data_IF_760060788259
#
_entry.id   IF_760060788259
#
_cell.length_a   1.000
_cell.length_b   1.000
_cell.length_c   1.000
_cell.angle_alpha   90.00
_cell.angle_beta   90.00
_cell.angle_gamma   90.00
#
_symmetry.space_group_name_H-M   'P 1'
#
loop_
_entity.id
_entity.type
_entity.pdbx_description
1 polymer ?
#
# COMPACT_ATOMS: atom_id res chain seq x y z
N UNK A 1 35.05 -19.18 34.55
CA UNK A 1 33.85 -19.43 33.91
C UNK A 1 32.98 -18.42 33.94
N UNK A 2 32.81 -17.89 33.23
CA UNK A 2 31.72 -16.80 32.86
C UNK A 2 30.75 -17.45 32.28
N UNK A 3 29.33 -17.39 33.21
CA UNK A 3 28.01 -18.25 32.95
C UNK A 3 27.21 -17.02 32.27
N UNK A 4 26.95 -16.82 31.12
CA UNK A 4 25.71 -16.02 30.37
C UNK A 4 24.36 -16.35 30.88
N UNK A 5 23.62 -15.67 31.75
CA UNK A 5 22.42 -15.68 32.06
C UNK A 5 21.30 -15.95 30.78
N UNK A 6 21.03 -16.77 30.14
CA UNK A 6 20.44 -17.15 28.83
C UNK A 6 18.57 -16.78 29.78
N UNK A 7 18.23 -16.04 30.25
CA UNK A 7 16.56 -15.74 30.83
C UNK A 7 16.11 -14.63 30.25
N UNK A 8 15.11 -15.61 28.94
CA UNK A 8 14.33 -14.78 28.38
C UNK A 8 13.95 -16.01 27.27
N UNK A 9 12.98 -16.70 28.12
CA UNK A 9 12.34 -17.94 27.45
C UNK A 9 11.38 -17.41 25.94
N UNK A 10 11.40 -17.24 24.83
CA UNK A 10 10.82 -17.46 23.75
C UNK A 10 11.89 -18.49 22.73
N UNK A 11 10.67 -18.85 22.24
CA UNK A 11 11.71 -20.31 21.44
C UNK A 11 12.44 -20.19 20.37
N UNK A 12 13.78 -20.94 20.91
CA UNK A 12 15.30 -20.70 19.98
C UNK A 12 14.81 -21.05 18.79
N UNK A 13 13.73 -21.84 18.44
CA UNK A 13 12.91 -21.77 16.87
C UNK A 13 12.07 -20.50 16.52
N UNK A 14 13.11 -20.07 15.01
CA UNK A 14 12.35 -19.28 13.62
C UNK A 14 11.37 -19.28 13.45
N UNK A 15 10.41 -18.38 13.74
CA UNK A 15 9.04 -18.03 13.21
C UNK A 15 9.07 -18.79 11.76
N UNK A 16 7.77 -19.73 11.38
CA UNK A 16 7.54 -19.90 10.27
C UNK A 16 8.01 -19.46 8.89
N UNK A 17 7.20 -18.04 9.67
CA UNK A 17 7.83 -16.80 8.16
C UNK A 17 8.83 -16.49 8.09
N UNK A 18 9.83 -16.38 9.04
CA UNK A 18 10.81 -16.22 8.84
C UNK A 18 11.49 -17.23 8.28
N UNK A 19 11.39 -18.53 8.53
CA UNK A 19 11.99 -19.71 7.64
C UNK A 19 11.73 -19.83 6.18
N UNK A 20 10.51 -19.01 5.87
CA UNK A 20 10.03 -19.30 4.68
C UNK A 20 10.80 -18.17 3.51
N UNK A 21 10.76 -17.06 4.64
CA UNK A 21 11.44 -15.64 3.61
C UNK A 21 13.20 -16.37 3.28
N UNK A 22 13.56 -16.65 4.53
CA UNK A 22 15.17 -17.06 4.53
C UNK A 22 15.17 -18.39 3.37
N UNK A 23 13.94 -18.91 2.86
CA UNK A 23 13.95 -20.15 2.01
C UNK A 23 13.89 -19.12 0.48
N UNK A 24 13.06 -18.50 0.44
CA UNK A 24 12.52 -17.80 -0.99
C UNK A 24 14.19 -16.42 -1.11
N UNK A 25 14.78 -16.07 -0.01
CA UNK A 25 15.96 -15.16 -0.53
C UNK A 25 17.35 -16.15 -0.56
N UNK A 26 17.64 -17.14 -0.18
CA UNK A 26 18.44 -18.41 -0.84
C UNK A 26 17.96 -18.75 -1.97
N UNK A 27 16.83 -19.10 -2.12
CA UNK A 27 16.38 -19.23 -3.71
C UNK A 27 16.82 -18.42 -4.87
N UNK A 28 16.45 -17.11 -4.74
CA UNK A 28 16.52 -15.98 -5.26
C UNK A 28 17.88 -15.08 -5.61
N UNK A 29 18.88 -15.48 -4.27
CA UNK A 29 19.85 -15.49 -4.53
C UNK A 29 20.98 -16.40 -4.58
N UNK A 30 20.61 -17.56 -5.33
CA UNK A 30 21.42 -18.79 -5.57
C UNK A 30 22.07 -18.83 -4.04
N UNK A 31 22.13 -18.49 -2.53
CA UNK A 31 22.92 -18.90 -1.48
C UNK A 31 22.46 -20.12 -1.04
N UNK A 32 23.13 -21.12 -0.48
CA UNK A 32 22.68 -22.22 0.44
C UNK A 32 21.81 -21.49 1.64
N UNK A 33 21.08 -22.35 2.14
CA UNK A 33 20.48 -22.13 3.72
C UNK A 33 21.01 -23.36 4.71
N UNK A 34 21.52 -22.81 5.69
CA UNK A 34 22.25 -23.30 6.53
C UNK A 34 21.50 -24.25 7.65
N UNK A 35 21.41 -25.44 7.62
CA UNK A 35 20.75 -25.90 8.34
C UNK A 35 20.34 -25.76 9.59
N UNK A 36 21.04 -24.88 10.45
CA UNK A 36 21.42 -24.30 11.78
C UNK A 36 20.47 -22.93 11.54
N UNK A 37 20.59 -22.41 10.68
CA UNK A 37 19.09 -21.12 10.41
C UNK A 37 17.80 -21.90 10.34
N UNK A 38 17.55 -23.10 10.24
CA UNK A 38 16.35 -23.71 10.75
C UNK A 38 15.61 -24.18 12.22
N UNK A 39 17.00 -24.37 13.11
CA UNK A 39 16.92 -24.54 14.15
C UNK A 39 16.88 -23.41 14.97
N UNK A 40 17.32 -22.40 14.64
CA UNK A 40 18.01 -21.38 15.63
C UNK A 40 17.60 -20.09 14.73
N UNK A 41 17.10 -19.26 15.66
CA UNK A 41 15.72 -18.00 15.24
C UNK A 41 17.61 -16.74 15.14
N UNK A 42 18.04 -16.57 15.87
CA UNK A 42 19.47 -15.35 15.90
C UNK A 42 20.21 -16.14 14.46
N UNK A 43 20.54 -17.40 14.46
CA UNK A 43 21.02 -17.77 13.22
C UNK A 43 20.47 -17.49 11.84
N UNK A 44 18.72 -17.52 11.91
CA UNK A 44 17.49 -17.34 10.89
C UNK A 44 18.21 -15.44 10.75
N UNK A 45 17.97 -15.43 11.16
CA UNK A 45 17.65 -13.66 11.16
C UNK A 45 19.34 -13.03 10.54
N UNK A 46 20.50 -13.65 10.98
CA UNK A 46 21.78 -13.50 10.43
C UNK A 46 21.63 -13.81 9.22
N UNK A 47 21.33 -14.85 8.74
CA UNK A 47 21.51 -15.39 7.19
C UNK A 47 20.50 -14.53 6.47
N UNK A 48 19.86 -13.97 6.80
CA UNK A 48 18.45 -13.17 6.39
C UNK A 48 19.19 -11.82 5.80
N UNK A 49 20.04 -10.66 7.41
CA UNK A 49 20.72 -9.88 6.78
C UNK A 49 22.11 -10.24 5.62
N UNK A 50 22.63 -11.50 6.22
CA UNK A 50 23.92 -11.55 5.01
C UNK A 50 22.98 -11.55 3.66
N UNK A 51 22.54 -12.05 3.49
CA UNK A 51 21.68 -12.36 2.10
C UNK A 51 20.97 -11.07 1.47
N UNK A 52 20.07 -10.04 2.27
CA UNK A 52 19.89 -9.22 1.82
C UNK A 52 20.95 -8.09 1.53
N UNK A 53 22.42 -8.09 2.40
CA UNK A 53 23.28 -7.75 1.82
C UNK A 53 24.11 -7.90 1.06
N UNK A 54 23.83 -8.67 0.36
CA UNK A 54 24.66 -9.64 -0.95
C UNK A 54 23.60 -9.38 -2.05
N UNK A 55 22.19 -9.03 -1.91
CA UNK A 55 20.96 -8.87 -3.04
C UNK A 55 21.73 -7.65 -3.61
N UNK A 56 21.27 -7.51 -4.65
CA UNK A 56 21.35 -6.41 -5.57
C UNK A 56 19.88 -5.56 -5.11
N UNK A 57 19.97 -4.09 -4.88
CA UNK A 57 19.01 -3.58 -5.02
C UNK A 57 17.47 -3.32 -5.51
N UNK A 58 16.45 -3.37 -5.87
CA UNK A 58 15.77 -3.46 -6.76
C UNK A 58 15.57 -1.81 -7.53
N UNK A 59 15.29 -2.00 -8.70
CA UNK A 59 15.57 -0.71 -9.62
C UNK A 59 14.47 0.00 -9.42
N UNK A 60 13.60 0.04 -8.53
CA UNK A 60 12.65 1.11 -8.01
C UNK A 60 13.48 1.89 -6.56
N UNK A 61 14.30 1.04 -6.01
CA UNK A 61 14.76 1.51 -5.10
C UNK A 61 15.86 2.30 -5.86
N UNK A 62 16.54 2.05 -6.69
CA UNK A 62 17.68 2.84 -7.91
C UNK A 62 16.93 4.12 -7.94
N UNK A 63 15.73 4.06 -8.65
CA UNK A 63 15.32 5.19 -8.87
C UNK A 63 14.73 5.98 -8.34
N UNK A 64 14.20 5.30 -6.94
CA UNK A 64 13.83 6.38 -5.83
C UNK A 64 15.47 7.10 -5.45
N UNK A 65 16.26 6.55 -4.96
CA UNK A 65 17.69 6.97 -4.22
C UNK A 65 17.93 7.91 -5.48
N UNK A 66 18.27 7.82 -7.00
CA UNK A 66 18.40 9.06 -7.55
C UNK A 66 17.88 10.04 -7.96
N UNK A 67 16.61 9.56 -7.57
CA UNK A 67 15.67 11.30 -7.63
C UNK A 67 15.98 11.84 -6.05
N UNK A 68 16.35 11.84 -5.09
CA UNK A 68 17.06 11.99 -4.13
C UNK A 68 17.99 12.76 -4.32
N UNK A 69 18.94 12.24 -4.74
CA UNK A 69 20.29 12.46 -5.10
C UNK A 69 20.71 13.73 -5.86
N UNK A 70 19.15 13.70 -6.91
CA UNK A 70 18.96 14.91 -8.14
C UNK A 70 18.93 15.89 -6.94
N UNK A 71 17.58 15.43 -6.40
CA UNK A 71 17.14 16.65 -5.21
C UNK A 71 18.46 17.43 -4.83
N UNK A 72 19.06 16.67 -4.09
CA UNK A 72 20.46 17.03 -3.64
C UNK A 72 21.50 17.88 -4.44
N UNK A 73 21.67 18.06 -5.82
CA UNK A 73 22.26 18.06 -6.70
C UNK A 73 23.72 17.06 -6.82
N UNK A 74 23.77 15.97 -5.46
CA UNK A 74 24.85 14.99 -5.67
C UNK A 74 24.44 14.08 -6.74
N UNK A 75 25.53 13.18 -7.36
CA UNK A 75 25.51 11.63 -7.78
C UNK A 75 25.18 10.91 -6.45
N UNK A 76 24.34 9.70 -7.32
CA UNK A 76 24.11 8.68 -5.86
C UNK A 76 26.03 7.74 -6.22
N UNK A 77 26.17 7.82 -4.55
CA UNK A 77 27.19 6.95 -4.32
C UNK A 77 27.64 5.21 -5.12
N UNK A 78 28.43 5.28 -5.96
CA UNK A 78 28.32 3.31 -6.22
C UNK A 78 28.27 2.65 -4.82
N UNK A 79 28.89 3.13 -4.18
CA UNK A 79 28.83 1.93 -3.23
C UNK A 79 27.49 1.23 -2.29
N UNK A 80 26.65 2.90 -2.75
CA UNK A 80 24.89 2.70 -2.56
C UNK A 80 24.00 2.06 -3.91
N UNK A 81 24.69 2.16 -4.65
CA UNK A 81 23.81 0.65 -6.15
C UNK A 81 24.48 -0.16 -5.97
N UNK A 82 25.27 -0.79 -5.16
CA UNK A 82 25.73 -2.24 -5.27
C UNK A 82 25.20 -3.23 -4.10
N UNK A 83 24.60 -2.40 -3.33
CA UNK A 83 23.69 -3.12 -1.83
C UNK A 83 22.38 -2.61 -1.66
N UNK A 84 21.50 -3.73 -1.33
CA UNK A 84 20.12 -3.20 -1.36
C UNK A 84 19.95 -2.27 0.27
N UNK A 85 20.90 -2.98 0.71
CA UNK A 85 20.98 -2.54 2.29
C UNK A 85 21.35 -0.89 2.14
N UNK A 86 22.78 -0.44 1.69
CA UNK A 86 22.91 0.15 1.41
C UNK A 86 21.96 1.77 0.89
N UNK A 87 21.52 1.01 -0.54
CA UNK A 87 20.10 2.21 -0.63
C UNK A 87 19.59 2.16 0.20
N UNK A 88 18.76 1.36 0.69
CA UNK A 88 17.73 1.66 2.03
C UNK A 88 17.73 2.71 2.95
N UNK A 89 19.20 2.71 3.54
CA UNK A 89 19.44 3.15 4.46
C UNK A 89 20.00 4.73 3.82
N UNK A 90 20.65 4.87 2.61
CA UNK A 90 20.56 6.09 1.78
C UNK A 90 19.29 6.65 1.83
N UNK A 91 17.71 5.94 1.28
CA UNK A 91 16.27 6.48 1.60
C UNK A 91 16.44 6.90 2.51
N UNK A 92 16.40 6.53 3.50
CA UNK A 92 16.11 6.78 5.21
C UNK A 92 16.13 7.56 5.32
N UNK A 93 18.12 8.34 5.54
CA UNK A 93 18.54 9.37 5.42
C UNK A 93 17.67 10.53 4.78
N UNK A 94 17.59 10.43 3.52
CA UNK A 94 17.71 11.43 2.92
C UNK A 94 15.91 11.65 2.82
N UNK A 95 14.78 10.50 2.71
CA UNK A 95 13.55 10.79 3.13
C UNK A 95 12.39 12.10 2.96
N UNK A 96 13.73 12.49 4.05
CA UNK A 96 13.04 14.14 4.27
C UNK A 96 13.29 15.40 3.33
N UNK A 97 13.71 14.93 2.61
CA UNK A 97 14.18 15.58 1.02
C UNK A 97 13.06 15.38 -0.28
N UNK A 98 12.09 14.13 -0.23
CA UNK A 98 11.47 14.08 -0.64
C UNK A 98 10.00 14.96 -0.33
N UNK A 99 10.60 16.28 -0.18
CA UNK A 99 9.25 17.03 0.00
C UNK A 99 8.45 16.99 -1.11
N UNK A 100 7.08 16.65 -1.01
CA UNK A 100 6.09 16.36 -1.83
C UNK A 100 5.71 17.19 -2.69
N UNK A 101 6.86 17.36 -3.57
CA UNK A 101 6.54 18.52 -4.61
C UNK A 101 5.31 17.62 -5.58
N UNK A 102 3.89 18.28 -5.38
CA UNK A 102 3.25 18.36 -6.28
C UNK A 102 2.19 16.65 -6.06
N UNK A 103 1.53 16.49 -5.22
CA UNK A 103 0.49 15.43 -5.18
C UNK A 103 0.69 13.81 -5.57
N UNK A 104 2.14 13.51 -5.62
CA UNK A 104 2.90 11.99 -6.33
C UNK A 104 2.32 11.60 -4.97
N UNK A 105 1.34 10.50 -5.04
CA UNK A 105 0.70 9.30 -4.24
C UNK A 105 2.39 8.58 -3.72
N UNK A 106 2.55 9.15 -2.24
CA UNK A 106 3.45 8.49 -1.75
C UNK A 106 3.52 7.02 -1.72
N UNK A 107 4.42 6.21 -2.39
CA UNK A 107 4.31 4.56 -2.71
C UNK A 107 5.17 4.32 -1.09
N UNK A 108 5.07 4.77 -0.08
CA UNK A 108 4.96 3.85 1.35
C UNK A 108 4.31 2.96 1.41
N UNK A 109 4.68 1.30 1.78
CA UNK A 109 3.48 0.61 2.01
C UNK A 109 3.43 0.78 3.47
N UNK A 110 1.90 0.38 3.68
CA UNK A 110 1.96 -0.73 4.78
C UNK A 110 2.32 0.02 6.27
N UNK A 111 1.77 1.70 6.79
CA UNK A 111 1.84 1.76 7.86
C UNK A 111 -0.16 2.13 8.03
N UNK A 112 -0.33 1.00 8.74
CA UNK A 112 -2.06 1.86 9.67
C UNK A 112 -1.54 2.89 10.59
N UNK A 113 -1.88 4.22 10.31
CA UNK A 113 -2.24 4.76 11.01
C UNK A 113 -2.23 6.12 10.33
N UNK A 114 -3.43 6.41 9.87
CA UNK A 114 -3.84 7.81 9.76
C UNK A 114 -3.38 9.24 10.44
N UNK A 115 -2.62 9.85 10.41
CA UNK A 115 -2.65 11.40 10.62
C UNK A 115 -2.28 12.18 9.00
N UNK A 116 -3.53 11.90 8.80
CA UNK A 116 -4.78 12.37 7.14
C UNK A 116 -4.85 13.84 7.80
N UNK A 117 -4.20 15.23 7.67
CA UNK A 117 -4.47 16.56 8.42
C UNK A 117 -5.60 16.33 7.81
N UNK A 118 -6.64 16.97 8.53
CA UNK A 118 -7.58 17.14 8.58
C UNK A 118 -8.66 18.24 8.02
N UNK A 119 -8.26 19.28 7.65
CA UNK A 119 -9.10 20.08 7.19
C UNK A 119 -9.89 20.33 5.80
N UNK A 120 -9.56 19.54 4.61
CA UNK A 120 -10.12 19.96 3.14
C UNK A 120 -10.99 19.05 2.89
N UNK A 121 -11.66 17.99 3.44
CA UNK A 121 -12.91 17.44 3.17
C UNK A 121 -13.44 17.27 4.40
N UNK A 122 -15.06 18.29 4.40
CA UNK A 122 -15.80 18.23 4.88
C UNK A 122 -17.22 16.61 4.84
N UNK A 123 -16.61 16.46 3.65
CA UNK A 123 -17.63 15.23 3.16
C UNK A 123 -16.68 13.68 3.74
N UNK A 124 -17.81 12.61 4.13
CA UNK A 124 -17.21 11.32 3.90
C UNK A 124 -16.25 10.88 2.92
N UNK A 125 -15.27 10.29 3.23
CA UNK A 125 -14.32 9.06 2.28
C UNK A 125 -15.34 8.49 1.46
N UNK A 126 -15.22 8.10 0.52
CA UNK A 126 -15.76 6.84 0.05
C UNK A 126 -15.34 5.61 -0.07
N UNK A 127 -14.35 5.66 0.41
CA UNK A 127 -14.03 3.95 1.39
C UNK A 127 -14.76 4.16 2.88
N UNK A 128 -14.92 4.74 3.17
CA UNK A 128 -15.97 5.06 4.94
C UNK A 128 -16.98 4.92 4.44
N UNK A 129 -18.06 5.53 3.56
CA UNK A 129 -19.13 4.96 3.02
C UNK A 129 -19.49 3.78 2.27
N UNK A 130 -18.35 3.41 1.77
CA UNK A 130 -18.67 1.89 1.03
C UNK A 130 -18.76 0.98 2.58
N UNK A 131 -17.58 0.97 3.41
CA UNK A 131 -17.49 0.29 4.35
C UNK A 131 -18.77 0.47 5.72
N UNK A 132 -18.86 1.78 6.08
CA UNK A 132 -20.26 1.91 6.69
C UNK A 132 -21.42 1.22 5.75
N UNK A 133 -21.90 1.07 4.96
CA UNK A 133 -22.81 0.12 4.16
C UNK A 133 -22.42 -1.33 3.58
N UNK A 134 -21.99 -2.01 3.87
CA UNK A 134 -21.36 -2.89 4.59
C UNK A 134 -21.86 -3.49 5.31
N UNK A 135 -21.11 -3.01 6.84
CA UNK A 135 -21.67 -2.87 8.23
C UNK A 135 -22.77 -2.93 8.44
N UNK A 136 -23.35 -2.04 7.85
CA UNK A 136 -24.83 -1.42 8.36
C UNK A 136 -25.91 -2.94 7.43
N UNK A 137 -25.69 -3.59 6.51
CA UNK A 137 -26.39 -4.63 5.18
C UNK A 137 -26.11 -5.23 6.73
N UNK A 138 -24.78 -6.24 6.94
CA UNK A 138 -24.14 -7.28 7.82
C UNK A 138 -25.18 -7.26 8.97
N UNK A 139 -25.65 -6.09 9.54
CA UNK A 139 -25.99 -5.78 10.79
C UNK A 139 -27.44 -5.82 11.02
N UNK A 140 -27.53 -5.40 9.43
CA UNK A 140 -29.56 -5.25 9.55
C UNK A 140 -29.56 -4.17 10.25
N UNK A 141 -28.88 -3.20 10.06
CA UNK A 141 -28.76 -1.44 10.49
C UNK A 141 -29.24 -0.39 9.31
N UNK A 142 -30.25 0.31 9.09
CA UNK A 142 -30.17 1.65 8.57
C UNK A 142 -28.75 2.52 8.67
N UNK A 143 -28.26 3.49 7.69
CA UNK A 143 -27.71 4.56 7.96
C UNK A 143 -28.62 5.67 7.60
N UNK A 144 -28.64 6.71 8.75
CA UNK A 144 -29.00 8.07 8.52
C UNK A 144 -28.51 8.88 7.13
N UNK A 145 -29.36 9.73 6.88
CA UNK A 145 -29.03 10.68 5.96
C UNK A 145 -27.78 11.90 6.62
N UNK A 146 -28.20 12.08 7.77
CA UNK A 146 -26.84 12.70 8.44
C UNK A 146 -25.43 11.67 8.91
N UNK A 147 -25.47 10.25 9.18
CA UNK A 147 -24.51 9.87 9.09
C UNK A 147 -23.91 9.67 7.64
N UNK A 148 -24.33 9.73 6.41
CA UNK A 148 -23.94 9.96 4.91
C UNK A 148 -23.40 11.34 4.44
N UNK A 149 -23.72 12.26 5.20
CA UNK A 149 -23.26 13.67 4.71
C UNK A 149 -22.36 14.18 5.78
N UNK A 150 -21.90 13.69 7.22
CA UNK A 150 -20.84 14.14 8.14
C UNK A 150 -19.88 12.62 8.01
N UNK A 151 -18.71 13.34 7.82
CA UNK A 151 -17.68 12.49 8.38
C UNK A 151 -17.11 11.85 9.24
N UNK A 152 -17.15 12.59 10.33
CA UNK A 152 -17.44 12.43 12.14
C UNK A 152 -18.79 11.19 12.21
N UNK A 153 -19.65 11.46 11.81
CA UNK A 153 -20.73 10.80 12.03
C UNK A 153 -20.60 9.18 11.58
N UNK A 154 -20.21 8.82 10.07
CA UNK A 154 -19.73 7.85 9.58
C UNK A 154 -18.99 7.34 10.41
N UNK A 155 -17.79 7.77 10.87
CA UNK A 155 -16.81 7.20 11.59
C UNK A 155 -17.27 7.10 12.50
N UNK A 156 -17.98 7.09 13.45
CA UNK A 156 -18.65 7.20 14.95
C UNK A 156 -19.34 6.10 14.68
N UNK A 157 -20.21 5.52 13.92
CA UNK A 157 -21.09 4.42 13.13
C UNK A 157 -20.11 3.21 12.60
N UNK A 158 -19.29 3.57 11.83
CA UNK A 158 -18.46 2.12 11.76
C UNK A 158 -17.20 1.51 13.58
N UNK A 159 -16.83 2.75 13.76
CA UNK A 159 -16.39 2.21 15.24
C UNK A 159 -17.43 1.62 16.15
N UNK A 160 -18.45 2.16 16.45
CA UNK A 160 -19.21 1.33 17.07
C UNK A 160 -20.10 0.01 16.40
N UNK A 161 -20.13 -0.23 15.36
CA UNK A 161 -20.63 -1.49 14.46
C UNK A 161 -19.50 -2.53 14.22
N UNK A 162 -18.59 -1.57 14.13
CA UNK A 162 -17.02 -2.73 14.56
C UNK A 162 -16.59 -3.11 15.49
N UNK A 163 -16.83 -2.91 16.15
CA UNK A 163 -16.75 -3.57 18.18
C UNK A 163 -15.60 -3.05 18.45
N UNK A 164 -14.65 -2.10 18.14
CA UNK A 164 -13.24 -1.36 18.03
C UNK A 164 -13.45 0.14 19.09
N UNK A 165 -14.84 0.30 19.50
CA UNK A 165 -15.33 1.51 20.36
C UNK A 165 -15.12 1.04 21.83
N UNK A 166 -15.01 0.54 22.59
CA UNK A 166 -14.26 -0.05 24.05
C UNK A 166 -13.03 0.23 24.47
N UNK A 167 -12.40 1.61 24.96
CA UNK A 167 -11.37 1.24 25.65
C UNK A 167 -11.19 2.85 25.96
N UNK A 168 -11.24 3.86 25.42
CA UNK A 168 -10.82 5.43 25.65
C UNK A 168 -11.51 6.64 25.53
N UNK A 169 -12.31 5.78 27.21
CA UNK A 169 -12.90 7.09 27.81
C UNK A 169 -11.86 8.41 27.53
N UNK A 170 -12.90 9.34 26.87
CA UNK A 170 -12.70 10.53 26.68
C UNK A 170 -14.17 10.99 26.68
N UNK A 171 -14.71 11.66 27.35
CA UNK A 171 -16.25 12.26 27.56
C UNK A 171 -16.81 12.42 26.85
N UNK A 172 -17.76 12.09 26.42
CA UNK A 172 -18.80 12.25 25.38
C UNK A 172 -19.91 11.97 25.87
N UNK A 173 -20.48 13.42 26.57
CA UNK A 173 -21.86 13.30 27.35
C UNK A 173 -23.41 13.31 26.54
N UNK A 174 -24.15 11.97 26.45
CA UNK A 174 -25.19 12.05 26.10
C UNK A 174 -26.46 13.10 26.53
N UNK A 175 -26.29 13.50 27.55
CA UNK A 175 -26.84 14.65 27.98
C UNK A 175 -26.85 15.94 26.68
N UNK A 176 -25.99 16.29 25.90
CA UNK A 176 -26.24 17.50 25.45
C UNK A 176 -26.57 17.33 23.73
N UNK A 177 -26.92 15.65 23.27
CA UNK A 177 -27.28 15.12 22.40
C UNK A 177 -29.07 15.83 22.51
N UNK A 178 -29.74 15.05 23.71
CA UNK A 178 -30.93 14.95 23.67
C UNK A 178 -31.48 17.06 23.88
N UNK A 179 -30.71 17.89 24.07
CA UNK A 179 -31.14 19.10 24.59
C UNK A 179 -30.90 19.82 23.06
N UNK A 180 -30.25 20.02 22.24
CA UNK A 180 -30.42 20.16 20.75
C UNK A 180 -31.13 19.68 20.32
N UNK A 181 -31.80 18.35 20.01
CA UNK A 181 -32.86 17.47 19.58
C UNK A 181 -34.36 18.37 20.03
N UNK A 182 -34.35 18.17 21.26
CA UNK A 182 -35.71 19.05 21.75
C UNK A 182 -35.26 20.65 21.28
N UNK A 183 -34.14 21.74 21.50
CA UNK A 183 -34.12 22.99 21.01
C UNK A 183 -34.79 23.01 19.42
N UNK A 184 -34.43 21.51 18.40
CA UNK A 184 -34.50 21.95 17.13
C UNK A 184 -36.01 21.82 16.97
N UNK A 185 -36.78 20.73 17.54
CA UNK A 185 -37.87 20.55 17.16
C UNK A 185 -39.13 21.04 18.13
N UNK A 186 -38.25 22.31 18.99
CA UNK A 186 -39.62 23.13 19.20
C UNK A 186 -39.35 24.21 18.64
N UNK A 187 -38.01 24.77 17.79
CA UNK A 187 -38.33 25.85 17.01
C UNK A 187 -38.85 26.03 15.27
N UNK A 188 -39.25 24.54 15.18
CA UNK A 188 -40.11 23.80 13.79
C UNK A 188 -41.79 24.48 14.13
N UNK A 189 -42.15 24.12 15.44
CA UNK A 189 -43.27 23.78 15.90
C UNK A 189 -44.08 25.77 15.92
N UNK A 190 -43.31 26.62 15.96
CA UNK A 190 -43.31 28.05 16.03
C UNK A 190 -43.41 28.87 15.05
N UNK A 191 -42.68 27.91 14.10
CA UNK A 191 -43.05 29.00 12.41
C UNK A 191 -44.24 28.37 11.51
N UNK A 192 -45.27 27.83 12.55
CA UNK A 192 -46.30 27.83 10.79
C UNK A 192 -47.73 28.19 11.41
N UNK A 193 -47.59 29.29 11.39
CA UNK A 193 -48.62 30.61 12.01
C UNK A 193 -49.35 30.68 11.01
N UNK A 194 -50.76 29.88 10.44
CA UNK A 194 -51.77 30.69 10.23
C UNK A 194 -51.92 31.04 8.55
N UNK A 195 -51.98 30.75 7.17
CA UNK A 195 -52.70 31.48 6.16
C UNK A 195 -53.98 30.51 5.61
N UNK A 196 -54.48 30.74 6.01
CA UNK A 196 -56.17 30.59 6.23
C UNK A 196 -56.17 29.33 4.62
N UNK A 197 -56.73 28.05 4.58
CA UNK A 197 -57.36 27.48 3.34
C UNK A 197 -58.61 29.04 2.58
N UNK A 198 -58.07 29.02 1.38
CA UNK A 198 -59.29 29.14 0.53
C UNK A 198 -59.57 28.54 -0.06
N UNK A 199 -60.46 27.73 -0.52
CA UNK A 199 -61.15 27.18 -1.49
C UNK A 199 -61.30 27.45 -3.19
N UNK A 200 -61.21 27.13 -3.79
CA UNK A 200 -61.65 27.14 -5.51
C UNK A 200 -61.10 26.10 -6.02
N UNK A 201 -62.83 25.72 -6.55
CA UNK A 201 -62.83 24.65 -7.23
C UNK A 201 -62.44 24.94 -8.39
N UNK A 202 -61.93 24.37 -9.88
CA UNK A 202 -61.75 24.90 -11.15
C UNK A 202 -61.10 24.38 -11.60
N UNK A 203 -61.10 23.46 -12.57
CA UNK A 203 -60.85 22.89 -14.12
C UNK A 203 -59.48 23.18 -14.78
N UNK A 204 -59.17 21.92 -15.66
CA UNK A 204 -58.80 22.59 -16.85
C UNK A 204 -57.55 21.76 -17.23
N UNK A 205 -57.02 21.49 -18.15
CA UNK A 205 -56.55 21.39 -19.43
C UNK A 205 -55.14 20.67 -19.45
N UNK A 206 -54.99 19.55 -19.80
CA UNK A 206 -53.83 19.09 -21.18
C UNK A 206 -52.60 20.45 -21.27
N UNK A 207 -51.45 19.95 -20.84
CA UNK A 207 -50.35 20.41 -22.25
C UNK A 207 -49.36 19.50 -21.19
N UNK A 208 -48.78 18.63 -22.55
CA UNK A 208 -48.07 18.65 -23.66
C UNK A 208 -46.76 19.88 -23.53
N UNK A 209 -45.62 19.06 -23.06
CA UNK A 209 -44.19 19.24 -23.05
C UNK A 209 -43.18 17.84 -22.77
N UNK A 210 -42.52 17.53 -23.93
CA UNK A 210 -41.61 17.84 -24.57
C UNK A 210 -40.42 18.24 -23.64
N UNK A 211 -39.89 16.88 -23.71
CA UNK A 211 -38.61 16.78 -23.31
C UNK A 211 -37.42 16.06 -24.28
N UNK A 212 -36.69 16.89 -25.01
CA UNK A 212 -36.20 16.51 -26.19
C UNK A 212 -34.74 15.33 -25.33
N UNK A 213 -35.18 14.06 -26.36
CA UNK A 213 -33.98 13.08 -25.48
C UNK A 213 -32.81 13.59 -27.29
N UNK A 214 -31.94 14.04 -25.89
CA UNK A 214 -30.21 14.37 -26.24
C UNK A 214 -29.83 13.27 -27.37
N UNK A 215 -29.14 13.35 -28.11
CA UNK A 215 -28.66 12.36 -28.99
C UNK A 215 -27.26 12.62 -28.85
N UNK A 216 -26.80 12.28 -27.81
CA UNK A 216 -25.03 12.22 -26.92
C UNK A 216 -24.38 11.37 -27.27
N UNK A 217 -25.06 9.92 -27.53
CA UNK A 217 -23.82 8.37 -27.53
C UNK A 217 -23.90 7.69 -28.69
N UNK A 218 -23.52 8.37 -29.63
CA UNK A 218 -23.13 7.86 -31.15
C UNK A 218 -21.97 8.15 -32.44
N UNK A 219 -20.65 8.64 -31.34
CA UNK A 219 -19.49 9.26 -31.27
C UNK A 219 -18.41 8.91 -30.96
N UNK A 220 -18.55 7.69 -30.26
CA UNK A 220 -17.49 7.34 -29.28
C UNK A 220 -16.97 5.72 -29.95
N UNK A 221 -17.86 5.35 -30.96
CA UNK A 221 -17.44 4.06 -31.15
C UNK A 221 -16.73 3.59 -32.87
N UNK A 222 -16.11 4.95 -32.80
CA UNK A 222 -15.20 4.81 -34.49
C UNK A 222 -14.06 4.66 -34.47
N UNK A 223 -12.98 4.30 -33.37
CA UNK A 223 -11.97 4.74 -33.41
C UNK A 223 -11.20 3.04 -32.81
N UNK A 224 -11.84 2.32 -33.01
CA UNK A 224 -10.98 0.63 -32.47
C UNK A 224 -10.28 -0.29 -34.22
N UNK A 225 -10.99 0.27 -35.25
CA UNK A 225 -10.47 -0.52 -36.46
C UNK A 225 -9.53 -0.04 -37.21
N UNK A 226 -8.51 0.71 -36.61
CA UNK A 226 -7.25 0.85 -37.59
C UNK A 226 -5.86 0.67 -36.69
N UNK A 227 -5.43 -0.55 -36.52
CA UNK A 227 -4.46 -0.76 -36.06
C UNK A 227 -3.92 -2.06 -36.30
N UNK A 228 -4.08 -2.19 -38.03
CA UNK A 228 -3.61 -3.36 -38.63
C UNK A 228 -2.18 -3.48 -38.90
N UNK A 229 -1.11 -4.29 -38.71
CA UNK A 229 0.05 -4.86 -39.89
C UNK A 229 1.33 -4.18 -39.91
N UNK A 230 2.18 -4.11 -38.76
CA UNK A 230 3.49 -3.63 -38.40
C UNK A 230 4.30 -4.77 -37.44
N UNK A 231 4.32 -6.07 -37.72
CA UNK A 231 5.16 -7.01 -36.75
C UNK A 231 5.03 -8.32 -36.97
N UNK A 232 5.79 -8.42 -38.48
CA UNK A 232 6.06 -9.71 -38.87
C UNK A 232 7.54 -9.56 -39.60
N UNK A 233 7.87 -8.31 -39.28
CA UNK A 233 9.82 -8.53 -40.15
C UNK A 233 11.29 -8.14 -39.00
N UNK A 234 10.94 -8.38 -37.52
CA UNK A 234 11.47 -7.91 -36.97
C UNK A 234 12.08 -9.55 -36.17
N UNK A 235 11.79 -10.50 -36.59
CA UNK A 235 12.92 -11.93 -36.06
C UNK A 235 13.57 -12.56 -37.09
N UNK A 236 13.54 -12.16 -37.98
CA UNK A 236 14.91 -13.13 -38.79
C UNK A 236 16.40 -12.01 -38.96
N UNK A 237 16.89 -11.45 -37.89
CA UNK A 237 17.98 -10.88 -38.00
C UNK A 237 19.26 -10.78 -36.60
N UNK A 238 18.62 -12.00 -35.48
CA UNK A 238 19.19 -11.80 -34.40
C UNK A 238 19.48 -13.30 -33.93
N UNK A 239 19.53 -14.41 -34.92
CA UNK A 239 20.16 -15.60 -34.64
C UNK A 239 21.63 -15.35 -35.09
N UNK A 240 22.36 -14.13 -35.78
CA UNK A 240 24.28 -14.74 -35.80
C UNK A 240 24.84 -13.88 -34.85
N UNK A 241 24.48 -13.49 -34.36
CA UNK A 241 25.03 -12.82 -33.23
C UNK A 241 25.61 -14.01 -31.91
N UNK A 242 24.89 -14.90 -31.74
CA UNK A 242 25.64 -15.73 -30.72
C UNK A 242 26.26 -17.20 -31.60
N UNK A 243 26.96 -16.98 -32.38
CA UNK A 243 28.14 -17.79 -33.07
C UNK A 243 28.31 -19.74 -31.97
N UNK A 244 28.50 -20.55 -32.50
CA UNK A 244 28.71 -21.93 -32.16
C UNK A 244 29.68 -21.94 -30.62
N UNK A 245 29.61 -21.72 -29.53
CA UNK A 245 30.13 -21.81 -28.20
C UNK A 245 31.20 -23.14 -28.55
N UNK A 246 32.58 -22.91 -28.85
CA UNK A 246 33.40 -23.47 -29.14
C UNK A 246 33.91 -24.68 -27.65
N UNK A 247 33.81 -25.95 -27.60
CA UNK A 247 33.99 -26.60 -26.62
C UNK A 247 35.62 -26.34 -26.56
N UNK A 248 36.14 -26.08 -25.74
CA UNK A 248 37.65 -25.56 -25.29
C UNK A 248 37.73 -26.84 -23.82
N UNK A 249 38.05 -27.66 -24.44
CA UNK A 249 38.51 -28.93 -23.52
C UNK A 249 39.65 -28.63 -22.71
N UNK A 250 39.81 -27.94 -21.50
CA UNK A 250 41.02 -27.68 -20.56
C UNK A 250 41.49 -29.15 -19.89
N UNK A 251 41.92 -29.73 -20.12
CA UNK A 251 42.62 -30.82 -19.23
C UNK A 251 43.63 -29.35 -18.33
N UNK A 252 43.34 -29.11 -17.38
CA UNK A 252 44.15 -28.93 -16.21
C UNK A 252 45.00 -29.53 -15.17
N UNK A 253 45.76 -30.56 -15.36
CA UNK A 253 46.54 -31.65 -14.62
C UNK A 253 46.78 -31.19 -13.41
N UNK A 254 45.86 -31.39 -12.70
CA UNK A 254 46.66 -30.69 -11.42
C UNK A 254 47.73 -32.20 -10.34
N UNK A 255 48.89 -30.95 -10.48
CA UNK A 255 50.00 -31.27 -9.53
C UNK A 255 50.21 -32.48 -8.13
N UNK A 256 50.49 -33.31 -8.39
CA UNK A 256 50.42 -34.52 -6.87
C UNK A 256 51.37 -33.73 -6.30
N UNK A 257 51.31 -33.01 -5.23
CA UNK A 257 51.88 -32.26 -4.50
C UNK A 257 53.02 -33.08 -3.70
N UNK A 258 54.05 -33.94 -3.66
CA UNK A 258 54.63 -34.68 -3.43
C UNK A 258 55.18 -34.16 -1.89
N UNK A 259 55.08 -35.16 -0.60
CA UNK A 259 55.69 -35.06 0.41
C UNK A 259 57.19 -34.91 0.36
N UNK A 260 57.93 -33.74 1.75
CA UNK A 260 59.35 -33.80 1.46
C UNK A 260 59.76 -32.69 2.02
N UNK A 261 60.21 -33.06 3.50
CA UNK A 261 61.26 -32.70 4.00
C UNK A 261 61.11 -31.28 4.79
N UNK A 262 61.01 -31.60 6.20
CA UNK A 262 61.40 -30.82 7.26
C UNK A 262 63.07 -31.29 8.03
N UNK A 263 63.81 -30.52 7.92
CA UNK A 263 65.07 -30.48 8.32
C UNK A 263 64.86 -29.88 9.45
N UNK A 264 65.70 -30.66 10.54
CA UNK A 264 65.76 -30.37 12.10
C UNK A 264 67.27 -29.47 11.73
#
# INVERSE_FOLDING_TARGET
MQFTDSAGGYGSEPSEKQVRYAQQLAQRSGLALPQDALLDRERCSAFIEEALGKSAPSARQIAFAESLAATKNEPLPAAVRSSAKAISEYIDQNQHLATPAAGGRSYGGGGSSLRSSASDSLLPTDKQLLYAATLARQKQVGLSYEQLSDRAEISRFIDEMSGKGGANDGAYNPANYKANVAANVAGLAAGMGSSAFGAVAGAAMASSRGGDGSPLDDQMLSRAERGGERGAELDAEMDDLFGPSTQAEGEEDTPLFREGQIPF
#
